data_IF_396890316665
#
_entry.id   IF_396890316665
#
_cell.length_a   1.000
_cell.length_b   1.000
_cell.length_c   1.000
_cell.angle_alpha   90.00
_cell.angle_beta   90.00
_cell.angle_gamma   90.00
#
_symmetry.space_group_name_H-M   'P 1'
#
loop_
_entity.id
_entity.type
_entity.pdbx_description
1 polymer ?
#
# COMPACT_ATOMS: atom_id res chain seq x y z
N UNK A 1 -79.39 -28.32 -24.02
CA UNK A 1 -78.70 -28.73 -25.14
C UNK A 1 -77.09 -29.18 -24.79
N UNK A 2 -76.69 -29.99 -25.62
CA UNK A 2 -75.64 -30.03 -25.22
C UNK A 2 -74.34 -29.53 -26.03
N UNK A 3 -73.26 -28.96 -25.53
CA UNK A 3 -72.02 -29.60 -26.41
C UNK A 3 -70.49 -29.05 -25.71
N UNK A 4 -69.78 -29.28 -24.76
CA UNK A 4 -68.29 -29.99 -25.01
C UNK A 4 -67.36 -29.49 -25.80
N UNK A 5 -66.09 -29.56 -25.27
CA UNK A 5 -64.97 -29.34 -25.45
C UNK A 5 -64.48 -27.92 -25.07
N UNK A 6 -63.23 -27.87 -24.58
CA UNK A 6 -62.03 -28.70 -24.61
C UNK A 6 -60.44 -27.45 -24.04
N UNK A 7 -59.75 -27.92 -23.06
CA UNK A 7 -58.40 -28.38 -23.03
C UNK A 7 -57.60 -26.52 -23.49
N UNK A 8 -56.22 -26.43 -22.25
CA UNK A 8 -55.20 -27.04 -22.17
C UNK A 8 -54.72 -26.08 -21.26
N UNK A 9 -54.41 -26.29 -19.92
CA UNK A 9 -52.88 -26.35 -19.47
C UNK A 9 -52.00 -25.54 -19.62
N UNK A 10 -51.39 -24.53 -18.19
CA UNK A 10 -50.32 -24.31 -18.66
C UNK A 10 -49.95 -24.21 -17.18
N UNK A 11 -49.51 -24.87 -16.31
CA UNK A 11 -49.13 -24.32 -15.18
C UNK A 11 -47.47 -23.92 -15.48
N UNK A 12 -47.24 -22.74 -15.25
CA UNK A 12 -46.05 -22.36 -15.20
C UNK A 12 -45.23 -22.22 -13.58
N UNK A 13 -44.47 -23.17 -13.24
CA UNK A 13 -43.78 -22.83 -12.10
C UNK A 13 -42.68 -22.33 -12.17
N UNK A 14 -42.56 -20.77 -11.67
CA UNK A 14 -41.68 -19.66 -11.20
C UNK A 14 -40.96 -20.58 -9.80
N UNK A 15 -39.91 -21.40 -10.47
CA UNK A 15 -38.79 -21.01 -9.33
C UNK A 15 -38.24 -19.91 -8.87
N UNK A 16 -38.58 -20.03 -7.31
CA UNK A 16 -37.85 -18.57 -6.87
C UNK A 16 -36.59 -18.87 -6.49
N UNK A 17 -35.74 -18.25 -7.52
CA UNK A 17 -34.21 -17.87 -6.90
C UNK A 17 -34.27 -17.62 -6.08
N UNK A 18 -33.81 -18.41 -4.38
CA UNK A 18 -33.30 -18.04 -3.49
C UNK A 18 -32.05 -16.57 -3.44
N UNK A 19 -32.56 -15.64 -2.69
CA UNK A 19 -31.91 -14.58 -2.17
C UNK A 19 -31.30 -14.83 -1.68
N UNK A 20 -29.65 -15.44 -1.54
CA UNK A 20 -28.87 -15.04 -0.77
C UNK A 20 -28.48 -13.77 -0.42
N UNK A 21 -28.10 -13.59 1.34
CA UNK A 21 -27.81 -11.96 1.41
C UNK A 21 -26.20 -11.77 1.10
N UNK A 22 -26.12 -11.60 -0.06
CA UNK A 22 -24.59 -11.01 -0.15
C UNK A 22 -24.34 -10.20 0.89
N UNK A 23 -23.09 -10.52 1.76
CA UNK A 23 -23.02 -9.80 2.67
C UNK A 23 -21.94 -8.55 2.16
N UNK A 24 -21.69 -7.07 2.56
CA UNK A 24 -21.44 -6.39 2.13
C UNK A 24 -20.30 -6.69 1.52
N UNK A 25 -19.72 -6.37 0.26
CA UNK A 25 -18.99 -6.14 -0.65
C UNK A 25 -18.04 -4.85 -0.48
N UNK A 26 -17.36 -5.21 0.46
CA UNK A 26 -16.26 -3.46 0.65
C UNK A 26 -15.92 -3.47 -0.89
N UNK A 27 -16.80 -1.68 -1.04
CA UNK A 27 -16.20 -0.86 -2.80
C UNK A 27 -15.16 -1.30 -2.51
N UNK A 28 -14.41 -2.00 -2.91
CA UNK A 28 -12.42 -1.83 -3.01
C UNK A 28 -12.89 -0.32 -4.44
N UNK A 29 -12.38 0.78 -3.70
CA UNK A 29 -12.10 2.05 -4.38
C UNK A 29 -11.17 1.82 -5.55
N UNK A 30 -11.68 1.93 -6.46
CA UNK A 30 -10.56 1.18 -7.79
C UNK A 30 -9.78 2.58 -8.09
N UNK A 31 -8.45 1.82 -7.99
CA UNK A 31 -7.54 2.79 -7.47
C UNK A 31 -6.71 3.07 -6.21
N UNK A 32 -6.89 1.96 -5.19
CA UNK A 32 -6.48 2.16 -4.01
C UNK A 32 -5.36 0.85 -4.56
N UNK A 33 -4.36 1.28 -3.26
CA UNK A 33 -3.34 0.01 -3.25
C UNK A 33 -3.54 -1.13 -2.36
N UNK A 34 -3.73 -2.49 -2.11
CA UNK A 34 -3.93 -3.70 -1.62
C UNK A 34 -2.67 -3.90 -0.72
N UNK A 35 -1.15 -3.31 -1.32
CA UNK A 35 -0.77 -3.54 -0.21
C UNK A 35 0.21 -2.31 -0.48
N UNK A 36 1.28 -2.16 0.01
CA UNK A 36 2.58 -1.12 0.26
C UNK A 36 3.90 -1.94 0.80
N UNK A 37 5.16 -1.92 -0.18
CA UNK A 37 6.46 -2.06 0.51
C UNK A 37 7.52 -1.22 0.08
N UNK A 38 7.62 -0.78 1.13
CA UNK A 38 9.22 -0.21 1.04
C UNK A 38 9.99 -0.81 1.28
N UNK A 39 11.51 -0.49 0.30
CA UNK A 39 12.90 -1.09 0.76
C UNK A 39 13.75 0.33 0.92
N UNK A 40 14.57 0.50 1.66
CA UNK A 40 15.54 1.10 1.65
C UNK A 40 17.00 0.48 2.07
N UNK A 41 18.25 1.26 1.21
CA UNK A 41 19.42 0.16 1.30
C UNK A 41 20.43 1.75 1.52
N UNK A 42 21.75 1.21 2.08
CA UNK A 42 22.86 2.05 2.02
C UNK A 42 23.84 1.11 1.33
N UNK A 43 24.54 1.82 0.66
CA UNK A 43 25.89 0.68 -0.14
C UNK A 43 25.80 -0.74 -0.36
N UNK A 44 24.39 -1.00 -0.29
CA UNK A 44 24.00 -2.29 -1.38
C UNK A 44 23.60 -2.56 -0.18
N UNK A 45 23.07 -2.34 0.81
CA UNK A 45 22.91 -3.62 2.47
C UNK A 45 22.14 -3.21 2.66
N UNK A 46 20.36 -3.81 2.99
CA UNK A 46 19.58 -3.53 3.22
C UNK A 46 19.28 -2.87 4.95
N UNK A 47 18.89 -1.75 4.79
CA UNK A 47 18.67 -0.64 6.32
C UNK A 47 17.32 -0.81 6.73
N UNK A 48 16.33 -1.06 5.99
CA UNK A 48 14.61 -1.16 6.57
C UNK A 48 14.17 -1.48 5.33
N UNK A 49 12.77 -2.25 5.39
CA UNK A 49 12.34 -3.06 4.99
C UNK A 49 10.91 -2.69 5.46
N UNK A 50 9.27 -2.58 4.83
CA UNK A 50 8.39 -2.84 5.07
C UNK A 50 7.72 -2.88 4.27
N UNK A 51 6.51 -3.85 4.88
CA UNK A 51 5.37 -4.36 3.74
C UNK A 51 3.82 -4.17 4.91
N UNK A 52 2.95 -3.35 4.46
CA UNK A 52 1.85 -3.01 5.31
C UNK A 52 0.80 -3.42 4.08
N UNK A 53 -0.15 -4.22 4.29
CA UNK A 53 -1.63 -4.53 4.08
C UNK A 53 -2.82 -3.59 4.15
N UNK A 54 -3.69 -3.51 3.19
CA UNK A 54 -5.11 -2.86 3.06
C UNK A 54 -5.62 -2.77 4.78
N UNK A 55 -5.70 -4.27 5.05
CA UNK A 55 -5.72 -4.26 6.95
C UNK A 55 -5.42 -3.68 7.87
N UNK A 56 -3.78 -2.85 7.91
CA UNK A 56 -3.06 -2.45 8.51
C UNK A 56 -2.00 -3.49 8.95
N UNK A 57 -2.36 -4.71 8.37
CA UNK A 57 -1.31 -5.73 8.55
C UNK A 57 0.15 -5.46 8.09
N UNK A 58 0.81 -6.33 8.93
CA UNK A 58 2.16 -6.49 7.83
C UNK A 58 3.65 -6.95 8.95
N UNK A 59 4.73 -6.48 8.11
CA UNK A 59 5.72 -6.49 8.96
C UNK A 59 6.48 -5.48 8.81
N UNK A 60 7.48 -4.96 9.97
CA UNK A 60 8.66 -4.18 9.47
C UNK A 60 10.17 -4.69 10.13
N UNK A 61 10.76 -4.88 9.12
CA UNK A 61 12.22 -5.11 9.10
C UNK A 61 13.28 -3.96 9.46
N UNK A 62 14.47 -3.47 10.21
CA UNK A 62 15.19 -3.11 10.14
C UNK A 62 16.69 -3.20 10.56
N UNK A 63 17.49 -2.43 10.23
CA UNK A 63 18.38 -2.75 10.64
C UNK A 63 18.96 -2.38 12.59
N UNK A 64 19.59 -3.03 13.25
CA UNK A 64 19.83 -2.56 14.74
C UNK A 64 20.86 -1.39 14.74
N UNK A 65 20.99 -0.88 15.72
CA UNK A 65 22.00 0.51 15.46
C UNK A 65 23.21 0.77 16.11
N UNK A 66 23.37 -0.89 17.23
CA UNK A 66 24.79 -1.49 17.55
C UNK A 66 25.66 -2.40 16.77
N UNK A 67 24.68 -2.80 15.18
CA UNK A 67 25.39 -3.76 14.64
C UNK A 67 26.77 -3.11 13.28
N UNK A 68 27.06 -4.12 13.08
CA UNK A 68 28.15 -3.97 11.51
C UNK A 68 27.46 -3.50 10.50
N UNK A 69 28.16 -1.99 9.86
CA UNK A 69 27.59 -1.29 9.28
C UNK A 69 26.87 -2.11 7.62
N UNK A 70 28.38 -2.74 7.19
CA UNK A 70 27.51 -3.43 6.11
C UNK A 70 27.24 -5.14 6.48
N UNK A 71 27.06 -5.59 7.47
CA UNK A 71 26.18 -6.78 8.11
C UNK A 71 25.68 -6.37 8.93
N UNK A 72 24.64 -5.48 9.08
CA UNK A 72 23.75 -5.29 9.88
C UNK A 72 22.75 -6.52 10.51
N UNK A 73 22.89 -6.97 11.95
CA UNK A 73 21.57 -7.15 12.59
C UNK A 73 20.31 -7.46 12.28
N UNK A 74 19.40 -7.84 11.36
CA UNK A 74 18.05 -7.12 11.17
C UNK A 74 17.10 -7.91 12.51
N UNK A 75 16.12 -6.71 12.61
CA UNK A 75 15.21 -7.34 13.70
C UNK A 75 13.72 -7.00 12.87
N UNK A 76 12.90 -7.76 12.64
CA UNK A 76 11.88 -7.90 12.36
C UNK A 76 10.89 -8.32 13.05
N UNK A 77 9.43 -7.16 13.24
CA UNK A 77 8.39 -6.69 14.14
C UNK A 77 7.03 -7.26 13.14
N UNK A 78 5.86 -7.35 13.78
CA UNK A 78 4.35 -7.77 13.49
C UNK A 78 4.10 -6.18 13.18
N UNK A 79 3.44 -5.93 12.04
CA UNK A 79 2.75 -4.19 12.58
C UNK A 79 1.73 -5.10 12.75
N UNK A 80 0.79 -4.60 13.33
CA UNK A 80 -0.77 -4.79 13.91
C UNK A 80 -1.44 -3.29 13.94
N UNK A 81 -1.46 -2.62 13.23
CA UNK A 81 -2.13 -1.41 12.61
C UNK A 81 -3.93 -1.86 12.28
N UNK A 82 -4.24 -0.90 11.64
CA UNK A 82 -5.65 -0.71 10.98
C UNK A 82 -5.72 -0.84 9.93
N UNK A 83 -6.96 -0.62 9.34
CA UNK A 83 -7.54 -0.32 8.09
C UNK A 83 -6.90 1.63 7.92
N UNK A 84 -7.65 2.06 8.72
CA UNK A 84 -7.10 3.55 8.86
C UNK A 84 -5.95 4.09 8.84
N UNK A 85 -4.91 3.33 9.82
CA UNK A 85 -3.81 3.48 9.59
C UNK A 85 -2.92 3.41 8.33
N UNK A 86 -3.32 2.32 7.68
CA UNK A 86 -3.41 2.04 6.12
C UNK A 86 -3.82 3.05 5.16
N UNK A 87 -4.46 3.94 5.51
CA UNK A 87 -5.54 4.82 4.36
C UNK A 87 -4.43 6.42 4.70
N UNK A 88 -3.97 6.23 6.38
CA UNK A 88 -3.14 7.24 6.64
C UNK A 88 -1.74 7.48 6.01
N UNK A 89 -1.00 5.92 6.10
CA UNK A 89 0.51 5.85 5.31
C UNK A 89 -0.06 6.25 3.51
N UNK A 90 -1.26 5.75 3.45
CA UNK A 90 -1.75 5.72 1.47
C UNK A 90 -1.63 7.69 1.44
N UNK A 91 -2.66 8.20 2.26
CA UNK A 91 -2.46 9.13 2.01
C UNK A 91 -1.35 10.28 2.33
N UNK A 92 -0.23 10.38 2.92
CA UNK A 92 1.36 10.35 3.34
C UNK A 92 1.98 10.46 1.93
N UNK A 93 1.83 9.09 1.26
CA UNK A 93 2.59 8.68 0.29
C UNK A 93 1.97 9.04 -1.21
N UNK A 94 1.13 10.05 -1.06
CA UNK A 94 0.04 10.61 -2.59
C UNK A 94 1.14 11.54 -3.30
N UNK A 95 2.15 12.09 -2.36
CA UNK A 95 3.58 12.17 -3.65
C UNK A 95 4.24 11.65 -4.30
N UNK A 96 4.42 10.32 -3.66
CA UNK A 96 5.34 9.07 -4.12
C UNK A 96 4.32 8.63 -5.59
N UNK A 97 3.11 8.47 -5.04
CA UNK A 97 2.45 7.63 -5.96
C UNK A 97 1.88 8.64 -7.06
N UNK A 98 1.95 9.48 -7.07
CA UNK A 98 1.86 10.88 -8.33
C UNK A 98 2.90 10.56 -8.91
N UNK A 99 4.21 10.89 -8.85
CA UNK A 99 5.05 10.21 -9.66
C UNK A 99 5.28 9.14 -10.50
N UNK A 100 5.18 8.50 -9.46
CA UNK A 100 4.92 6.82 -9.67
C UNK A 100 4.36 6.23 -11.29
N UNK A 101 3.01 7.49 -11.22
CA UNK A 101 1.92 6.94 -12.05
C UNK A 101 2.01 8.11 -13.41
N UNK A 102 2.71 9.14 -13.15
CA UNK A 102 3.48 10.07 -14.06
C UNK A 102 3.74 9.59 -15.51
N UNK A 103 3.37 10.26 -16.80
CA UNK A 103 4.38 9.36 -17.73
C UNK A 103 5.91 9.70 -17.97
N UNK A 104 6.34 8.61 -17.96
CA UNK A 104 7.78 8.40 -17.65
C UNK A 104 8.16 7.82 -16.39
N UNK A 105 7.46 7.83 -15.15
CA UNK A 105 7.11 6.87 -14.04
C UNK A 105 8.54 7.08 -13.08
N UNK A 106 9.68 7.95 -13.78
CA UNK A 106 10.98 8.38 -12.63
C UNK A 106 10.97 9.23 -12.10
N UNK A 107 11.55 9.34 -10.64
CA UNK A 107 11.97 10.98 -10.32
C UNK A 107 13.23 11.49 -10.88
N UNK A 108 12.96 12.42 -11.45
CA UNK A 108 14.04 13.53 -11.83
C UNK A 108 15.18 13.40 -11.28
N UNK A 109 16.31 13.16 -11.46
CA UNK A 109 17.71 12.86 -10.65
C UNK A 109 18.87 13.82 -10.91
N UNK A 110 19.42 14.57 -10.50
CA UNK A 110 20.52 15.50 -10.54
C UNK A 110 21.18 14.59 -9.13
N UNK A 111 22.09 14.35 -9.02
CA UNK A 111 22.57 13.28 -7.94
C UNK A 111 23.89 14.85 -7.26
N UNK A 112 23.76 14.99 -6.19
CA UNK A 112 24.33 15.80 -5.54
C UNK A 112 25.17 15.77 -4.72
N UNK A 113 24.57 14.58 -4.08
CA UNK A 113 25.73 13.76 -2.43
C UNK A 113 25.70 12.45 -2.64
N UNK A 114 26.66 11.91 -3.12
CA UNK A 114 27.10 10.55 -3.22
C UNK A 114 26.85 10.04 -1.68
N UNK A 115 26.54 8.93 -2.00
CA UNK A 115 26.66 8.00 -0.86
C UNK A 115 25.36 8.17 0.10
N UNK A 116 24.55 8.65 -0.49
CA UNK A 116 22.88 8.52 0.97
C UNK A 116 22.07 7.41 0.21
N UNK A 117 21.43 7.37 1.50
CA UNK A 117 20.23 5.66 0.99
C UNK A 117 19.50 5.99 -0.47
N UNK A 118 19.17 5.00 -0.61
CA UNK A 118 18.25 5.15 -1.76
C UNK A 118 17.51 3.92 -1.61
N UNK A 119 16.46 3.50 -2.27
CA UNK A 119 15.24 2.65 -2.55
C UNK A 119 14.19 2.45 -3.58
N UNK A 120 13.11 1.69 -3.18
CA UNK A 120 12.33 2.00 -3.78
C UNK A 120 10.66 2.24 -3.03
N UNK A 121 9.43 2.42 -3.22
CA UNK A 121 8.35 1.71 -2.94
C UNK A 121 7.42 1.33 -3.96
N UNK A 122 7.04 0.00 -3.30
CA UNK A 122 5.83 -0.34 -4.79
C UNK A 122 4.25 -0.47 -3.79
N UNK A 123 3.72 0.08 -4.60
CA UNK A 123 1.71 0.33 -4.29
C UNK A 123 1.39 -1.38 -4.75
N UNK A 124 1.05 -2.28 -4.70
CA UNK A 124 0.67 -2.95 -5.09
C UNK A 124 -1.02 -2.96 -5.60
N UNK A 125 -1.51 -2.73 -6.53
CA UNK A 125 -2.71 -2.21 -7.08
C UNK A 125 -3.24 -3.23 -8.05
N UNK A 126 -4.52 -4.26 -7.99
CA UNK A 126 -5.32 -5.41 -9.09
C UNK A 126 -3.73 -6.07 -9.39
N UNK A 127 -3.81 -6.03 -11.09
CA UNK A 127 -3.05 -6.40 -11.64
C UNK A 127 -1.65 -5.60 -12.31
N UNK A 128 -1.35 -4.77 -11.66
CA UNK A 128 -0.37 -3.70 -12.38
C UNK A 128 0.22 -3.27 -10.99
N UNK A 129 1.11 -3.10 -10.54
CA UNK A 129 2.34 -2.97 -9.56
C UNK A 129 2.88 -1.51 -9.95
N UNK A 130 2.92 -0.21 -8.97
CA UNK A 130 3.12 0.49 -9.50
C UNK A 130 4.30 0.71 -8.71
N UNK A 131 5.30 0.98 -8.78
CA UNK A 131 6.65 1.33 -8.17
C UNK A 131 7.41 2.58 -8.69
N UNK A 132 8.36 3.32 -7.79
CA UNK A 132 9.09 4.47 -7.83
C UNK A 132 10.35 4.16 -6.89
N UNK A 133 11.57 3.94 -7.61
CA UNK A 133 12.65 3.71 -7.20
C UNK A 133 13.03 5.30 -6.78
N UNK A 134 14.19 5.48 -5.64
CA UNK A 134 14.54 6.86 -5.23
C UNK A 134 15.73 6.78 -4.40
N UNK A 135 16.46 8.03 -4.86
CA UNK A 135 18.09 7.88 -3.88
C UNK A 135 17.66 9.30 -3.30
N UNK A 136 18.12 9.39 -2.48
CA UNK A 136 17.88 10.64 -1.46
C UNK A 136 18.99 11.74 -1.41
N UNK A 137 20.10 11.01 -2.55
CA UNK A 137 21.25 11.91 -2.92
C UNK A 137 20.91 13.12 -3.97
N UNK A 138 19.82 12.58 -5.02
CA UNK A 138 18.97 13.43 -5.93
C UNK A 138 18.54 14.62 -5.31
N UNK A 139 18.44 15.64 -6.45
CA UNK A 139 17.97 17.01 -6.77
C UNK A 139 17.22 16.72 -7.25
N UNK A 140 16.15 17.78 -7.60
CA UNK A 140 14.85 18.55 -8.58
C UNK A 140 13.61 18.77 -7.89
N UNK A 141 13.11 19.35 -8.28
CA UNK A 141 11.86 19.99 -8.05
C UNK A 141 10.55 19.37 -7.16
N UNK A 142 10.86 17.93 -7.80
CA UNK A 142 9.90 16.56 -7.38
C UNK A 142 10.64 16.20 -6.65
N UNK A 143 11.89 15.96 -5.86
CA UNK A 143 12.18 15.72 -4.77
C UNK A 143 11.98 16.03 -3.81
N UNK A 144 12.08 17.37 -2.98
CA UNK A 144 11.51 17.68 -1.81
C UNK A 144 10.33 16.48 -1.57
N UNK A 145 9.36 16.81 -2.31
CA UNK A 145 7.91 16.48 -1.69
C UNK A 145 7.74 15.03 -1.37
N UNK A 146 8.66 14.13 -2.33
CA UNK A 146 9.00 12.76 -2.25
C UNK A 146 9.84 12.13 -0.90
N UNK A 147 10.62 13.07 -0.46
CA UNK A 147 11.79 12.87 0.36
C UNK A 147 10.71 13.15 1.51
N UNK A 148 10.20 14.40 1.88
CA UNK A 148 9.21 14.46 2.89
C UNK A 148 8.28 13.35 3.60
N UNK A 149 7.66 12.56 2.13
CA UNK A 149 6.69 11.89 2.19
C UNK A 149 6.76 10.84 2.68
N UNK A 150 8.18 10.03 2.23
CA UNK A 150 9.04 8.85 2.39
C UNK A 150 9.53 8.91 3.83
N UNK A 151 9.45 9.89 4.44
CA UNK A 151 10.17 10.31 5.61
C UNK A 151 9.23 10.17 6.78
N UNK A 152 7.70 11.14 6.22
CA UNK A 152 6.42 10.91 7.01
C UNK A 152 5.84 9.50 6.82
N UNK A 153 5.95 8.55 6.09
CA UNK A 153 5.92 7.06 6.48
C UNK A 153 6.42 6.58 6.78
N UNK A 154 7.72 6.38 6.92
CA UNK A 154 8.91 5.77 7.80
C UNK A 154 8.22 5.85 9.29
N UNK A 155 8.50 7.08 9.34
CA UNK A 155 8.12 7.37 10.71
C UNK A 155 6.23 6.98 11.31
N UNK A 156 5.34 6.75 10.81
CA UNK A 156 3.83 6.87 10.99
C UNK A 156 3.97 5.03 10.88
N UNK A 157 5.05 3.73 10.03
CA UNK A 157 5.05 3.15 10.18
C UNK A 157 5.65 2.58 11.38
N UNK A 158 7.10 3.06 11.74
CA UNK A 158 7.38 2.61 12.86
C UNK A 158 6.62 3.37 13.94
N UNK A 159 5.64 4.05 14.07
CA UNK A 159 4.54 4.49 15.08
C UNK A 159 3.76 3.36 15.39
N UNK A 160 2.91 2.88 14.12
CA UNK A 160 2.41 1.73 14.03
C UNK A 160 3.17 0.34 14.88
N UNK A 161 4.11 -0.12 14.47
CA UNK A 161 5.13 -1.14 14.99
C UNK A 161 5.49 -1.14 16.32
N UNK A 162 4.88 0.44 16.99
CA UNK A 162 5.64 0.65 18.43
C UNK A 162 3.77 0.49 19.18
N UNK A 163 2.61 0.13 18.55
CA UNK A 163 1.60 0.11 19.06
C UNK A 163 1.27 1.18 18.90
N UNK A 164 1.02 2.23 18.40
CA UNK A 164 0.69 3.70 18.11
C UNK A 164 -0.35 3.79 16.31
N UNK A 165 -1.36 4.63 16.71
CA UNK A 165 -1.89 5.18 15.25
C UNK A 165 -1.10 5.54 14.10
N UNK A 166 -0.77 5.43 13.46
CA UNK A 166 -0.05 5.99 12.20
C UNK A 166 0.02 7.85 12.22
N UNK A 167 -1.69 8.16 12.36
CA UNK A 167 -1.63 9.46 12.75
C UNK A 167 -1.27 10.17 13.61
N UNK A 168 -0.35 10.87 13.63
CA UNK A 168 0.05 11.79 15.01
C UNK A 168 -0.68 13.24 15.15
N UNK A 169 -1.45 12.66 16.46
CA UNK A 169 -1.59 14.16 17.26
C UNK A 169 -0.14 14.45 17.61
N UNK A 170 -0.15 15.49 16.96
CA UNK A 170 1.16 16.80 17.02
C UNK A 170 0.29 17.34 18.08
N UNK A 171 0.77 17.37 19.71
CA UNK A 171 0.56 18.35 20.31
C UNK A 171 0.67 20.15 19.70
#
# INVERSE_FOLDING_TARGET
MMRKLGMLAMLAALAGCANAPGGPQSAATAGAPEAITLEIRSWGVLRTQWRLTADGTGSYTRAESDGDFYKPDMVTQPLAGTPDDFRAIVAILQPVRRVATAEGGDLPCERVITDMPYGSVTFEQDDHPIRLDFDIGCRSDETPPVHEALAGAQEAVARVANGHPAAGTNP
#
